data_IF_178214184638
#
_entry.id   IF_178214184638
#
_cell.length_a   1.000
_cell.length_b   1.000
_cell.length_c   1.000
_cell.angle_alpha   90.00
_cell.angle_beta   90.00
_cell.angle_gamma   90.00
#
_symmetry.space_group_name_H-M   'P 1'
#
loop_
_entity.id
_entity.type
_entity.pdbx_description
1 polymer ?
#
# COMPACT_ATOMS: atom_id res chain seq x y z
N UNK A 1 -11.13 -6.26 -18.18
CA UNK A 1 -10.57 -6.82 -16.96
C UNK A 1 -9.39 -6.02 -16.22
N UNK A 2 -10.35 -5.25 -15.07
CA UNK A 2 -9.26 -4.09 -14.40
C UNK A 2 -8.02 -5.45 -14.06
N UNK A 3 -6.84 -5.38 -13.93
CA UNK A 3 -5.75 -6.15 -13.70
C UNK A 3 -5.68 -5.80 -12.00
N UNK A 4 -5.93 -6.83 -10.79
CA UNK A 4 -5.57 -6.50 -9.90
C UNK A 4 -3.98 -6.05 -9.77
N UNK A 5 -4.28 -4.86 -8.84
CA UNK A 5 -3.15 -4.30 -8.53
C UNK A 5 -1.66 -4.78 -8.02
N UNK A 6 -0.89 -4.54 -8.13
CA UNK A 6 0.10 -5.69 -7.22
C UNK A 6 1.04 -5.05 -5.88
N UNK A 7 0.74 -6.00 -5.05
CA UNK A 7 1.52 -5.02 -3.99
C UNK A 7 2.94 -4.59 -3.57
N UNK A 8 3.03 -3.97 -3.28
CA UNK A 8 4.59 -3.27 -3.40
C UNK A 8 5.59 -4.05 -2.99
N UNK A 9 6.71 -5.07 -3.74
CA UNK A 9 7.39 -5.35 -3.24
C UNK A 9 8.58 -5.10 -2.38
N UNK A 10 9.63 -5.39 -1.71
CA UNK A 10 10.09 -4.79 -0.30
C UNK A 10 11.75 -5.33 -1.44
N UNK A 11 12.41 -3.62 -1.33
CA UNK A 11 13.27 -3.80 -1.89
C UNK A 11 14.76 -4.78 -1.02
N UNK A 12 15.54 -5.31 -1.03
CA UNK A 12 16.79 -5.55 -0.14
C UNK A 12 17.25 -4.35 -0.26
N UNK A 13 17.78 -3.40 -1.04
CA UNK A 13 18.24 -2.31 -0.70
C UNK A 13 17.50 -1.33 0.03
N UNK A 14 16.17 -1.32 0.14
CA UNK A 14 15.47 -0.53 1.01
C UNK A 14 15.76 -0.72 2.56
N UNK A 15 15.89 0.66 3.29
CA UNK A 15 16.45 0.48 4.97
C UNK A 15 15.68 0.01 5.57
N UNK A 16 15.75 -0.39 7.07
CA UNK A 16 14.81 -1.02 7.63
C UNK A 16 13.27 -0.07 7.95
N UNK A 17 13.60 0.65 8.16
CA UNK A 17 12.55 2.11 8.15
C UNK A 17 11.56 2.00 7.18
N UNK A 18 11.71 1.73 6.30
CA UNK A 18 11.01 1.47 4.58
C UNK A 18 10.63 -0.09 4.85
N UNK A 19 11.70 -0.90 5.04
CA UNK A 19 11.13 -2.59 4.71
C UNK A 19 10.27 -2.80 5.69
N UNK A 20 11.08 -2.67 6.86
CA UNK A 20 9.56 -3.43 7.87
C UNK A 20 8.48 -2.66 8.08
N UNK A 21 7.95 -1.20 8.10
CA UNK A 21 6.31 -1.41 7.47
C UNK A 21 5.64 -1.88 6.43
N UNK A 22 6.62 -2.15 5.42
CA UNK A 22 6.10 -2.89 4.06
C UNK A 22 5.97 -4.34 4.24
N UNK A 23 6.70 -5.03 5.33
CA UNK A 23 6.48 -6.38 5.80
C UNK A 23 5.22 -6.14 6.19
N UNK A 24 4.88 -5.51 7.40
CA UNK A 24 3.53 -5.50 8.26
C UNK A 24 2.73 -5.27 7.27
N UNK A 25 2.68 -4.16 6.42
CA UNK A 25 1.92 -3.83 5.48
C UNK A 25 1.05 -5.51 4.77
N UNK A 26 2.54 -6.03 4.10
CA UNK A 26 1.54 -7.22 3.49
C UNK A 26 1.06 -8.24 4.69
N UNK A 27 1.44 -8.52 5.39
CA UNK A 27 1.11 -9.00 6.84
C UNK A 27 -0.37 -9.23 7.04
N UNK A 28 -0.33 -7.63 7.40
CA UNK A 28 -2.10 -7.19 7.44
C UNK A 28 -2.82 -6.90 5.97
N UNK A 29 -2.73 -7.18 5.15
CA UNK A 29 -3.42 -7.34 3.72
C UNK A 29 -4.04 -8.90 3.78
N UNK A 30 -3.08 -9.43 4.18
CA UNK A 30 -3.14 -11.33 3.95
C UNK A 30 -4.50 -11.40 5.03
N UNK A 31 -4.90 -10.88 6.35
CA UNK A 31 -5.78 -10.93 7.08
C UNK A 31 -6.66 -10.25 6.38
N UNK A 32 -6.87 -9.51 5.91
CA UNK A 32 -8.21 -8.38 5.60
C UNK A 32 -8.18 -7.50 6.18
N UNK A 33 -6.85 -7.32 6.80
CA UNK A 33 -6.97 -5.85 7.42
C UNK A 33 -6.42 -4.58 6.42
N UNK A 34 -7.21 -4.09 5.47
CA UNK A 34 -6.55 -3.63 4.36
C UNK A 34 -6.61 -1.67 4.64
N UNK A 35 -6.95 -1.26 5.43
CA UNK A 35 -6.70 -0.32 5.83
C UNK A 35 -6.07 0.49 6.75
N UNK A 36 -5.48 -0.81 7.54
CA UNK A 36 -4.32 -0.35 8.07
C UNK A 36 -3.23 -0.71 7.47
N UNK A 37 -3.03 -1.69 6.69
CA UNK A 37 -2.05 -2.18 5.96
C UNK A 37 -1.53 -1.07 4.96
N UNK A 38 -2.55 -0.68 4.56
CA UNK A 38 -2.28 1.08 3.25
C UNK A 38 -1.62 1.62 4.21
N UNK A 39 -1.74 2.16 5.27
CA UNK A 39 -1.26 2.89 6.09
C UNK A 39 0.10 2.92 6.63
N UNK A 40 0.68 1.51 6.21
CA UNK A 40 1.92 0.95 6.72
C UNK A 40 2.81 1.40 5.41
N UNK A 41 1.78 1.54 4.54
CA UNK A 41 2.75 1.35 2.99
C UNK A 41 3.19 3.06 2.82
N UNK A 42 1.94 3.80 3.68
CA UNK A 42 1.80 5.54 3.15
C UNK A 42 3.09 5.98 4.65
N UNK A 43 3.57 5.06 5.59
CA UNK A 43 4.32 5.45 6.88
C UNK A 43 5.61 4.62 5.82
N UNK A 44 6.06 4.16 5.11
CA UNK A 44 7.26 3.54 4.48
C UNK A 44 7.45 4.60 3.43
N UNK A 45 6.24 5.39 2.64
CA UNK A 45 6.52 6.39 1.64
C UNK A 45 7.02 7.42 2.47
N UNK A 46 6.43 7.80 3.47
CA UNK A 46 6.84 8.44 4.42
C UNK A 46 8.68 8.83 4.64
N UNK A 47 8.96 7.47 5.67
CA UNK A 47 10.57 7.03 5.73
C UNK A 47 11.16 6.97 4.57
N UNK A 48 10.66 6.60 3.19
CA UNK A 48 11.13 7.10 2.08
C UNK A 48 11.76 8.40 1.66
N UNK A 49 10.69 9.19 1.74
CA UNK A 49 11.34 10.90 1.69
C UNK A 49 11.73 11.46 2.48
N UNK A 50 12.24 10.99 3.77
CA UNK A 50 12.46 11.55 5.13
C UNK A 50 14.34 11.13 4.95
N UNK A 51 13.95 10.20 3.97
CA UNK A 51 15.76 9.49 3.57
C UNK A 51 16.46 9.83 2.46
N UNK A 52 15.53 10.82 2.07
CA UNK A 52 15.82 11.23 0.91
C UNK A 52 15.69 9.98 -0.62
N UNK A 53 15.05 9.08 -0.25
CA UNK A 53 14.96 8.58 -1.49
C UNK A 53 13.67 8.53 -1.96
N UNK A 54 13.60 9.75 -2.87
CA UNK A 54 12.51 10.49 -3.58
C UNK A 54 12.04 9.87 -4.35
N UNK A 55 12.45 8.84 -5.12
CA UNK A 55 11.83 7.63 -6.53
C UNK A 55 10.96 6.27 -5.58
N UNK A 56 11.58 5.94 -4.91
CA UNK A 56 10.63 5.01 -3.81
C UNK A 56 9.94 5.58 -3.22
N UNK A 57 9.64 6.82 -2.37
CA UNK A 57 8.68 7.07 -2.08
C UNK A 57 7.58 7.68 -2.53
N UNK A 58 8.17 8.09 -3.83
CA UNK A 58 6.95 7.99 -5.05
C UNK A 58 6.30 6.91 -5.74
N UNK A 59 7.37 5.85 -5.74
CA UNK A 59 6.39 4.52 -6.15
C UNK A 59 5.15 4.27 -4.91
N UNK A 60 6.11 4.10 -3.77
CA UNK A 60 5.02 3.43 -2.78
C UNK A 60 3.71 4.76 -2.58
N UNK A 61 3.73 5.80 -2.42
CA UNK A 61 2.89 6.92 -2.76
C UNK A 61 1.76 6.47 -3.54
N UNK A 62 2.03 6.31 -5.09
CA UNK A 62 1.00 5.50 -5.67
C UNK A 62 1.02 4.28 -5.72
N UNK A 63 1.21 3.34 -5.52
CA UNK A 63 0.56 2.37 -4.96
C UNK A 63 0.07 2.62 -4.01
N UNK A 64 -0.02 2.90 -2.94
CA UNK A 64 -1.06 3.33 -2.02
C UNK A 64 -2.17 3.85 -2.26
N UNK A 65 -2.18 4.96 -3.27
CA UNK A 65 -3.67 5.37 -3.52
C UNK A 65 -3.61 4.87 -4.72
N UNK A 66 -3.28 3.63 -5.10
CA UNK A 66 -4.04 2.65 -6.20
C UNK A 66 -4.77 1.12 -5.46
N UNK A 67 -3.99 0.88 -4.30
CA UNK A 67 -4.34 0.19 -3.24
C UNK A 67 -5.80 0.66 -2.66
N UNK A 68 -5.43 2.04 -2.04
CA UNK A 68 -6.54 2.67 -1.62
C UNK A 68 -8.00 2.71 -2.48
N UNK A 69 -7.85 3.19 -3.82
CA UNK A 69 -9.04 3.19 -5.18
C UNK A 69 -9.53 1.75 -5.16
N UNK A 70 -8.40 0.84 -5.05
CA UNK A 70 -9.24 -0.66 -4.90
C UNK A 70 -9.86 -1.32 -3.97
N UNK A 71 -9.59 -0.63 -2.74
CA UNK A 71 -10.87 -1.20 -1.50
C UNK A 71 -11.75 -0.74 -1.78
N UNK A 72 -12.06 0.63 -1.89
CA UNK A 72 -12.51 1.41 -2.20
C UNK A 72 -13.93 1.28 -2.77
N UNK A 73 -13.23 0.68 -4.17
CA UNK A 73 -14.23 0.34 -5.14
C UNK A 73 -14.55 -1.05 -4.50
N UNK A 74 -13.90 -2.08 -4.03
CA UNK A 74 -14.98 -3.39 -3.69
C UNK A 74 -15.51 -3.13 -2.69
N UNK A 75 -15.56 -2.00 -1.51
CA UNK A 75 -16.49 -1.94 -0.59
C UNK A 75 -17.58 -1.12 -1.31
N UNK A 76 -17.91 -0.94 -2.23
CA UNK A 76 -18.90 0.10 -3.15
C UNK A 76 -19.72 -1.61 -3.71
N UNK A 77 -19.34 -2.71 -3.96
CA UNK A 77 -19.61 -3.86 -4.60
C UNK A 77 -19.19 -3.66 -5.52
N UNK A 78 -18.15 -3.14 -6.09
CA UNK A 78 -17.47 -3.49 -7.28
C UNK A 78 -16.68 -5.53 -7.40
N UNK A 79 -17.86 -6.55 -7.89
CA UNK A 79 -17.13 -7.69 -8.04
C UNK A 79 -15.69 -8.32 -8.52
N UNK A 80 -14.96 -7.07 -9.36
CA UNK A 80 -14.00 -7.07 -10.00
C UNK A 80 -12.66 -6.45 -8.86
N UNK A 81 -12.82 -5.80 -8.02
CA UNK A 81 -12.27 -5.32 -6.81
C UNK A 81 -11.91 -5.87 -5.96
N UNK A 82 -12.13 -7.60 -5.73
CA UNK A 82 -11.49 -8.10 -4.48
C UNK A 82 -10.43 -8.17 -4.05
N UNK A 83 -9.73 -7.66 -3.27
CA UNK A 83 -8.45 -6.94 -2.44
C UNK A 83 -7.47 -8.35 -2.08
N UNK A 84 -8.20 -10.07 -2.20
CA UNK A 84 -8.17 -10.69 -1.79
C UNK A 84 -7.30 -11.63 -3.13
N UNK A 85 -7.44 -10.83 -4.31
CA UNK A 85 -6.55 -11.18 -5.42
C UNK A 85 -5.55 -10.63 -5.42
N UNK A 86 -5.28 -9.05 -4.97
CA UNK A 86 -4.11 -8.72 -4.91
C UNK A 86 -3.11 -9.55 -4.89
N UNK A 87 -2.01 -9.82 -5.46
CA UNK A 87 -1.20 -10.87 -5.35
C UNK A 87 -0.09 -10.22 -4.16
N UNK A 88 0.19 -11.09 -3.05
CA UNK A 88 1.12 -10.53 -1.99
C UNK A 88 2.53 -11.35 -1.94
N UNK A 89 3.90 -11.28 -2.28
CA UNK A 89 4.91 -11.91 -2.98
C UNK A 89 5.36 -12.73 -1.74
N UNK A 90 5.42 -14.23 -1.71
CA UNK A 90 5.29 -15.28 -0.79
C UNK A 90 6.78 -14.35 0.03
N UNK A 91 7.57 -14.11 -0.56
CA UNK A 91 9.08 -13.94 -0.11
C UNK A 91 8.64 -12.57 1.37
N UNK A 92 7.60 -12.10 1.64
CA UNK A 92 6.77 -11.18 2.97
C UNK A 92 7.29 -12.24 3.75
N UNK A 93 8.23 -12.03 4.72
CA UNK A 93 8.00 -12.73 6.37
C UNK A 93 6.13 -12.86 6.88
N UNK A 94 5.94 -13.52 7.68
CA UNK A 94 4.49 -13.77 8.00
C UNK A 94 4.51 -13.21 9.63
N UNK A 95 3.57 -12.70 10.02
CA UNK A 95 3.18 -11.90 10.80
C UNK A 95 3.66 -12.26 12.29
N UNK A 96 3.95 -13.72 13.05
CA UNK A 96 3.76 -14.25 13.51
C UNK A 96 5.61 -14.28 14.08
N UNK A 97 6.56 -14.42 12.64
CA UNK A 97 7.71 -14.21 12.48
C UNK A 97 8.18 -12.51 12.99
N UNK A 98 7.12 -11.25 12.39
CA UNK A 98 7.56 -9.85 12.91
C UNK A 98 6.68 -10.18 14.11
N UNK A 99 6.01 -10.44 14.71
CA UNK A 99 5.81 -10.78 16.23
C UNK A 99 6.60 -11.56 17.21
N UNK A 100 7.32 -12.32 16.55
CA UNK A 100 8.57 -12.64 17.27
C UNK A 100 9.93 -11.58 17.28
N UNK A 101 10.08 -10.81 15.81
CA UNK A 101 11.27 -10.05 16.54
C UNK A 101 10.54 -9.36 17.50
N UNK A 102 9.93 -8.40 16.93
CA UNK A 102 9.00 -6.90 18.14
C UNK A 102 8.71 -7.35 19.48
N UNK A 103 8.44 -9.10 19.92
CA UNK A 103 7.92 -9.65 21.50
C UNK A 103 9.44 -10.11 21.77
N UNK A 104 10.69 -9.17 20.94
CA UNK A 104 11.84 -9.58 22.07
C UNK A 104 12.17 -9.05 23.65
N UNK A 105 11.16 -8.96 23.91
CA UNK A 105 11.43 -9.10 25.76
C UNK A 105 12.45 -10.47 26.15
N UNK A 106 13.32 -10.27 26.06
CA UNK A 106 13.98 -11.00 26.71
C UNK A 106 15.64 -10.34 27.33
N UNK A 107 16.25 -9.28 26.48
CA UNK A 107 17.46 -8.67 27.03
C UNK A 107 16.78 -7.22 28.01
N UNK A 108 16.61 -8.06 29.13
CA UNK A 108 16.27 -6.84 29.57
C UNK A 108 17.82 -6.22 30.21
N UNK A 109 17.33 -4.49 30.29
CA UNK A 109 18.73 -3.89 30.07
C UNK A 109 19.59 -3.72 31.87
N UNK A 110 18.80 -4.93 32.59
CA UNK A 110 19.54 -4.86 34.39
C UNK A 110 20.42 -5.50 33.82
N UNK A 111 21.02 -6.42 32.75
CA UNK A 111 21.81 -7.50 32.93
C UNK A 111 23.46 -6.34 31.94
N UNK A 112 23.21 -5.60 31.56
CA UNK A 112 24.13 -4.63 31.53
C UNK A 112 25.31 -3.38 32.55
N UNK A 113 24.15 -3.32 33.46
CA UNK A 113 24.34 -2.48 35.00
C UNK A 113 25.03 -3.66 36.36
N UNK A 114 25.26 -4.73 35.61
CA UNK A 114 26.40 -5.54 36.57
C UNK A 114 27.41 -6.07 35.99
N UNK A 115 28.88 -5.84 35.48
CA UNK A 115 29.90 -6.49 34.88
C UNK A 115 29.89 -7.35 36.49
N UNK A 116 29.87 -8.49 36.53
CA UNK A 116 30.62 -9.70 37.24
C UNK A 116 32.02 -9.09 37.21
N UNK A 117 32.64 -8.53 38.75
CA UNK A 117 33.76 -8.28 38.85
C UNK A 117 34.67 -9.65 38.54
N UNK A 118 35.92 -9.58 37.83
CA UNK A 118 36.50 -10.34 37.34
C UNK A 118 37.38 -11.17 39.08
N UNK A 119 37.49 -12.06 38.74
CA UNK A 119 38.47 -12.49 39.76
C UNK A 119 39.99 -12.37 39.32
N UNK A 120 40.52 -11.64 40.16
CA UNK A 120 42.03 -11.79 39.27
C UNK A 120 42.74 -12.87 39.71
N UNK A 121 43.53 -13.03 38.92
CA UNK A 121 44.80 -14.13 38.47
C UNK A 121 45.39 -13.71 36.97
N UNK A 122 46.90 -13.81 37.04
CA UNK A 122 47.49 -13.37 36.68
C UNK A 122 47.95 -14.61 35.00
N UNK A 123 48.45 -13.90 33.77
CA UNK A 123 49.87 -14.11 32.77
C UNK A 123 49.49 -15.19 31.92
N UNK A 124 50.10 -15.08 30.45
CA UNK A 124 50.57 -16.53 29.65
C UNK A 124 49.42 -17.20 28.78
N UNK A 125 49.52 -17.09 28.19
CA UNK A 125 50.60 -17.14 27.22
C UNK A 125 49.80 -16.99 25.45
N UNK A 126 51.07 -16.21 24.54
CA UNK A 126 50.83 -16.07 22.98
C UNK A 126 50.52 -17.34 22.43
N UNK A 127 49.84 -17.38 21.49
CA UNK A 127 50.42 -18.20 20.38
C UNK A 127 49.07 -17.75 19.03
N UNK A 128 49.92 -16.85 18.24
CA UNK A 128 49.84 -16.86 16.55
C UNK A 128 48.98 -18.13 15.78
N UNK A 129 47.64 -17.29 15.41
CA UNK A 129 46.91 -18.47 14.39
C UNK A 129 47.67 -17.72 13.36
N UNK A 130 47.94 -18.11 12.12
CA UNK A 130 47.74 -17.43 10.62
C UNK A 130 46.94 -18.13 9.92
N UNK A 131 45.72 -16.86 9.87
CA UNK A 131 44.60 -17.59 8.70
C UNK A 131 45.04 -16.78 7.17
N UNK A 132 45.44 -18.04 6.51
CA UNK A 132 45.45 -17.62 4.98
C UNK A 132 43.94 -17.76 4.39
N UNK A 133 43.37 -17.26 3.60
CA UNK A 133 41.77 -17.22 2.50
C UNK A 133 42.23 -17.70 1.11
N UNK A 134 41.65 -18.71 0.75
CA UNK A 134 41.89 -19.29 -0.59
C UNK A 134 41.00 -18.38 -1.53
N UNK A 135 41.56 -18.01 -2.38
CA UNK A 135 40.93 -16.77 -3.80
C UNK A 135 40.28 -17.81 -4.25
N UNK A 136 38.87 -17.66 -4.23
CA UNK A 136 37.44 -18.31 -5.26
C UNK A 136 37.23 -17.43 -6.74
N UNK A 137 37.70 -17.89 -7.70
CA UNK A 137 37.47 -17.01 -9.17
C UNK A 137 36.71 -16.90 -9.54
N UNK A 138 36.27 -16.27 -9.96
CA UNK A 138 35.15 -15.27 -10.47
C UNK A 138 34.41 -16.10 -11.69
N UNK A 139 33.26 -16.89 -11.89
CA UNK A 139 32.39 -17.09 -13.13
C UNK A 139 31.94 -15.98 -13.70
N UNK A 140 32.25 -15.76 -14.98
CA UNK A 140 31.62 -15.21 -16.18
C UNK A 140 30.17 -16.42 -16.53
N UNK A 141 29.03 -15.53 -17.06
CA UNK A 141 28.64 -15.01 -17.34
C UNK A 141 27.70 -15.39 -18.35
N UNK A 142 26.48 -14.25 -18.95
CA UNK A 142 25.60 -14.28 -19.91
C UNK A 142 24.36 -15.83 -19.35
N UNK A 143 23.20 -14.34 -19.17
CA UNK A 143 21.94 -15.23 -19.80
C UNK A 143 21.18 -14.00 -20.56
N UNK A 144 20.50 -14.13 -21.70
CA UNK A 144 19.48 -13.31 -22.64
C UNK A 144 18.40 -12.68 -21.88
N UNK A 145 18.27 -11.57 -22.55
CA UNK A 145 17.12 -10.75 -22.87
C UNK A 145 15.64 -10.96 -23.80
N UNK A 146 14.92 -11.63 -23.45
CA UNK A 146 13.79 -11.86 -24.56
C UNK A 146 13.13 -10.21 -24.78
N UNK A 147 12.96 -9.52 -25.84
CA UNK A 147 12.56 -8.49 -26.27
C UNK A 147 10.75 -8.73 -26.15
N UNK A 148 10.19 -8.38 -25.50
CA UNK A 148 8.23 -8.26 -25.09
C UNK A 148 7.95 -7.08 -25.88
N UNK A 149 7.47 -6.78 -27.07
CA UNK A 149 6.85 -5.51 -27.56
C UNK A 149 5.01 -5.23 -27.16
N UNK A 150 5.61 -4.20 -25.99
CA UNK A 150 4.21 -3.56 -25.75
C UNK A 150 2.73 -3.62 -26.73
N UNK A 151 1.45 -3.94 -26.81
CA UNK A 151 0.53 -2.89 -27.09
C UNK A 151 0.31 -2.06 -26.67
N UNK A 152 0.06 -0.73 -27.55
CA UNK A 152 -0.76 0.47 -27.50
C UNK A 152 -1.59 0.71 -26.79
N UNK A 153 -2.64 1.59 -25.45
CA UNK A 153 -3.56 1.54 -24.66
C UNK A 153 -4.16 2.52 -25.27
N UNK A 154 -5.40 2.56 -26.76
CA UNK A 154 -5.71 3.42 -26.98
C UNK A 154 -6.89 4.02 -25.48
N UNK A 155 -6.20 5.22 -25.39
CA UNK A 155 -7.42 6.40 -24.40
C UNK A 155 -8.27 5.86 -24.64
N UNK A 156 -9.84 6.07 -23.60
CA UNK A 156 -10.99 5.98 -23.25
C UNK A 156 -11.18 7.12 -22.34
N UNK A 157 -11.18 8.13 -22.41
CA UNK A 157 -11.54 9.22 -21.38
C UNK A 157 -13.01 9.50 -21.40
N UNK A 158 -13.39 8.33 -20.38
CA UNK A 158 -15.09 8.59 -20.01
C UNK A 158 -15.24 9.80 -18.68
N UNK A 159 -15.86 11.08 -19.05
CA UNK A 159 -16.22 11.80 -17.57
C UNK A 159 -16.90 11.13 -16.31
N UNK A 160 -16.54 11.26 -15.36
CA UNK A 160 -17.11 10.67 -14.01
C UNK A 160 -18.34 11.22 -13.83
N UNK A 161 -19.56 10.70 -13.98
CA UNK A 161 -20.62 12.01 -13.53
C UNK A 161 -20.74 11.73 -11.78
N UNK A 162 -21.30 13.38 -11.72
CA UNK A 162 -21.17 13.73 -9.61
C UNK A 162 -21.81 12.78 -9.14
N UNK A 163 -21.24 12.22 -7.74
CA UNK A 163 -21.90 11.15 -6.70
C UNK A 163 -22.04 12.32 -6.10
N UNK A 164 -23.90 11.88 -5.35
CA UNK A 164 -24.24 12.37 -4.31
C UNK A 164 -23.39 12.80 -2.96
N UNK A 165 -23.39 14.33 -2.20
CA UNK A 165 -22.81 13.79 -1.05
C UNK A 165 -23.66 13.07 -0.07
N UNK A 166 -23.01 12.31 0.32
CA UNK A 166 -23.75 11.86 2.05
C UNK A 166 -22.77 13.00 3.06
N UNK A 167 -24.40 13.14 3.73
CA UNK A 167 -23.98 14.68 4.96
C UNK A 167 -24.26 13.62 6.00
N UNK A 168 -23.01 13.06 6.92
CA UNK A 168 -23.19 12.35 8.03
C UNK A 168 -23.71 13.88 9.40
N UNK A 169 -24.55 13.10 9.83
CA UNK A 169 -25.32 14.19 11.38
C UNK A 169 -24.47 13.61 12.29
N UNK A 170 -24.41 14.64 13.25
CA UNK A 170 -23.48 14.11 14.57
C UNK A 170 -24.22 13.09 15.45
N UNK A 171 -24.70 12.69 15.48
CA UNK A 171 -25.56 11.22 16.01
C UNK A 171 -25.33 10.17 15.69
N UNK A 172 -24.35 10.28 14.29
CA UNK A 172 -23.70 8.54 13.70
C UNK A 172 -24.89 7.99 13.12
N UNK A 173 -26.38 8.50 12.79
CA UNK A 173 -27.30 7.70 11.97
C UNK A 173 -27.93 8.28 10.11
N UNK A 174 -27.26 7.75 9.56
CA UNK A 174 -27.05 7.64 8.39
C UNK A 174 -28.61 7.93 7.80
N UNK A 175 -28.80 8.97 8.06
CA UNK A 175 -30.05 9.47 7.11
C UNK A 175 -30.27 9.21 5.65
N UNK A 176 -30.31 8.29 4.77
CA UNK A 176 -30.89 8.24 3.37
C UNK A 176 -31.95 8.86 2.86
N UNK A 177 -31.46 10.33 2.71
CA UNK A 177 -32.71 11.25 1.84
C UNK A 177 -33.13 10.47 0.90
N UNK A 178 -34.54 9.80 1.43
CA UNK A 178 -35.45 9.34 0.42
C UNK A 178 -35.64 10.33 -0.61
N UNK A 179 -35.06 10.46 -1.99
CA UNK A 179 -35.30 11.31 -2.89
C UNK A 179 -36.68 11.34 -3.04
N UNK A 180 -37.07 12.36 -2.75
CA UNK A 180 -38.59 13.45 -2.97
C UNK A 180 -38.69 12.99 -3.88
N UNK A 181 -39.52 11.92 -4.38
CA UNK A 181 -40.32 11.56 -5.75
C UNK A 181 -41.23 12.65 -5.83
N UNK A 182 -40.98 14.04 -6.48
CA UNK A 182 -41.43 14.58 -7.27
C UNK A 182 -42.41 14.55 -8.34
N UNK A 183 -43.77 14.64 -7.67
CA UNK A 183 -44.73 14.13 -8.66
C UNK A 183 -45.07 15.76 -9.62
N UNK A 184 -43.92 15.67 -10.77
CA UNK A 184 -43.89 16.32 -11.45
C UNK A 184 -44.74 16.19 -12.59
N UNK A 185 -46.48 15.73 -12.73
CA UNK A 185 -47.65 15.18 -12.83
C UNK A 185 -47.76 16.60 -13.15
N UNK A 186 -47.73 17.96 -13.24
CA UNK A 186 -48.25 19.14 -13.70
C UNK A 186 -48.56 19.37 -15.33
N UNK A 187 -49.68 18.78 -16.17
CA UNK A 187 -50.11 19.01 -17.44
C UNK A 187 -49.32 20.49 -17.93
N UNK A 188 -48.91 20.04 -19.12
CA UNK A 188 -48.37 21.59 -19.71
C UNK A 188 -49.57 22.81 -19.80
N UNK A 189 -49.29 23.90 -19.20
CA UNK A 189 -50.12 24.82 -19.51
C UNK A 189 -50.28 25.31 -20.82
N UNK A 190 -51.13 25.52 -21.19
CA UNK A 190 -51.17 25.84 -22.83
C UNK A 190 -51.66 27.42 -23.23
N UNK A 191 -50.38 27.49 -23.34
CA UNK A 191 -50.08 28.70 -24.14
C UNK A 191 -51.25 28.87 -25.12
N UNK A 192 -52.02 30.48 -24.91
CA UNK A 192 -53.27 30.88 -25.69
C UNK A 192 -51.90 31.72 -27.30
N UNK A 193 -52.03 30.85 -28.38
CA UNK A 193 -51.00 31.17 -29.42
C UNK A 193 -52.07 33.19 -29.43
N UNK A 194 -51.31 34.06 -29.21
CA UNK A 194 -51.81 35.70 -29.50
C UNK A 194 -51.12 35.99 -30.99
N UNK A 195 -51.01 35.67 -32.11
CA UNK A 195 -50.05 36.46 -33.19
C UNK A 195 -51.38 36.99 -34.49
N UNK A 196 -51.03 38.05 -34.13
CA UNK A 196 -52.54 39.16 -35.19
C UNK A 196 -52.36 38.63 -36.71
N UNK A 197 -53.23 38.89 -37.43
CA UNK A 197 -53.13 38.76 -38.88
C UNK A 197 -52.15 39.55 -39.60
N UNK A 198 -51.74 39.21 -40.57
CA UNK A 198 -51.33 40.27 -41.96
C UNK A 198 -52.08 41.49 -42.30
N UNK A 199 -51.40 42.26 -42.08
CA UNK A 199 -52.22 43.27 -42.95
C UNK A 199 -51.63 43.61 -44.57
N UNK A 200 -52.97 43.77 -45.29
CA UNK A 200 -52.73 43.96 -46.71
C UNK A 200 -52.32 45.06 -47.32
#
# INVERSE_FOLDING_TARGET
>A
MISAPAFPPPNPADPDEIGWPLCTAAAMWRQGRYDESIKHVESAAAAAYTLQHRARGEELAMAAAVLHGYVQRWQQGALDADPLSVPVSADYPSLEMLESVASGEGLTIEDIVNPPEPPATPERIVTNVPHTLPSGIFGEGALPTPKRKLPELKKIFARPAPLPRLVLDFEGSIIAHKPEQRDDDAPPDTMPSDRPPPKK
#
